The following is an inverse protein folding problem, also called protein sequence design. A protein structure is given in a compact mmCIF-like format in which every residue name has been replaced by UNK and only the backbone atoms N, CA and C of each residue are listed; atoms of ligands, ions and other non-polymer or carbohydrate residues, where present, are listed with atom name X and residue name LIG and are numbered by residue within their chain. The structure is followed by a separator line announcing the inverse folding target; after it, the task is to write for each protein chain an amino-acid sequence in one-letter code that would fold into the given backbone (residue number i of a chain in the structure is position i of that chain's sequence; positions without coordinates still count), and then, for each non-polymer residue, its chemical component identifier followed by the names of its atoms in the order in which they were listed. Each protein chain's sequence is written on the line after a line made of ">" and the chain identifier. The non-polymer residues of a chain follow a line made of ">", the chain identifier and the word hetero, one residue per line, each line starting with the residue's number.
data_IF_661712257333
#
_entry.id   IF_661712257333
#
_cell.length_a   1.000
_cell.length_b   1.000
_cell.length_c   1.000
_cell.angle_alpha   90.00
_cell.angle_beta   90.00
_cell.angle_gamma   90.00
#
_symmetry.space_group_name_H-M   'P 1'
#
loop_
_entity.id
_entity.type
_entity.pdbx_description
1 polymer ?
#
# COMPACT_ATOMS: atom_id res chain seq x y z
N UNK A 1 -13.25 0.07 13.59
CA UNK A 1 -12.95 -1.42 13.09
C UNK A 1 -12.18 -1.41 12.16
N UNK A 2 -11.07 -2.83 12.68
CA UNK A 2 -10.14 -2.88 12.19
C UNK A 2 -9.71 -4.52 11.52
N UNK A 3 -9.88 -4.35 9.86
CA UNK A 3 -9.51 -5.48 9.21
C UNK A 3 -8.40 -5.87 9.04
N UNK A 4 -7.69 -7.11 9.51
CA UNK A 4 -5.99 -7.22 9.66
C UNK A 4 -6.44 -8.45 8.09
N UNK A 5 -5.22 -8.25 7.36
CA UNK A 5 -4.66 -8.94 6.45
C UNK A 5 -3.38 -9.20 6.12
N UNK A 6 -3.34 -10.51 5.51
CA UNK A 6 -2.22 -11.07 5.20
C UNK A 6 -2.01 -10.49 3.82
N UNK A 7 -0.92 -9.87 3.66
CA UNK A 7 -0.85 -9.71 2.03
C UNK A 7 0.51 -10.13 2.01
N UNK A 8 0.36 -11.11 0.96
CA UNK A 8 1.22 -11.90 -0.05
C UNK A 8 1.97 -11.19 -1.67
N UNK A 9 3.27 -11.35 -1.77
CA UNK A 9 3.40 -10.87 -3.22
C UNK A 9 4.99 -10.97 -3.58
N UNK A 10 5.00 -10.95 -4.47
CA UNK A 10 6.42 -10.79 -5.28
C UNK A 10 6.79 -9.67 -5.72
N UNK A 11 8.01 -9.24 -5.23
CA UNK A 11 8.70 -8.09 -6.36
C UNK A 11 8.81 -8.12 -7.48
N UNK A 12 9.67 -9.72 -7.62
CA UNK A 12 9.89 -10.04 -9.26
C UNK A 12 9.42 -11.06 -9.82
N UNK A 13 8.14 -10.70 -10.36
CA UNK A 13 7.34 -11.99 -11.61
C UNK A 13 8.21 -13.31 -11.84
N UNK A 14 9.29 -12.86 -12.18
CA UNK A 14 10.01 -14.10 -12.91
C UNK A 14 10.91 -15.10 -11.72
N UNK A 15 11.12 -14.63 -10.58
CA UNK A 15 11.56 -14.83 -9.64
C UNK A 15 11.05 -15.37 -8.32
N UNK A 16 10.63 -16.26 -7.68
CA UNK A 16 9.53 -16.68 -6.91
C UNK A 16 10.40 -16.82 -5.58
N UNK A 17 11.43 -16.35 -5.24
CA UNK A 17 12.66 -16.58 -4.02
C UNK A 17 12.50 -14.96 -3.50
N UNK A 18 11.73 -14.35 -4.58
CA UNK A 18 11.27 -12.58 -3.91
C UNK A 18 9.99 -12.66 -3.50
N UNK A 19 9.25 -13.43 -3.11
CA UNK A 19 8.36 -14.01 -2.35
C UNK A 19 7.92 -13.26 -0.87
N UNK A 20 7.27 -12.00 -0.91
CA UNK A 20 7.38 -11.06 0.67
C UNK A 20 5.77 -11.79 1.01
N UNK A 21 5.69 -11.66 2.61
CA UNK A 21 4.56 -11.51 2.98
C UNK A 21 4.63 -10.28 4.10
N UNK A 22 3.68 -9.59 4.71
CA UNK A 22 3.21 -8.83 5.54
C UNK A 22 1.47 -8.55 6.00
N UNK A 23 1.54 -8.48 7.09
CA UNK A 23 0.54 -7.93 7.77
C UNK A 23 -0.03 -6.30 7.13
N UNK A 24 -1.13 -6.28 6.83
CA UNK A 24 -1.86 -4.69 6.43
C UNK A 24 -3.22 -4.68 7.56
N UNK A 25 -3.42 -3.36 7.38
CA UNK A 25 -4.50 -3.29 8.21
C UNK A 25 -5.76 -2.38 7.42
N UNK A 26 -6.85 -2.62 7.13
CA UNK A 26 -7.84 -1.49 7.03
C UNK A 26 -8.23 -1.06 8.32
N UNK A 27 -8.44 -0.25 8.48
CA UNK A 27 -8.54 0.87 9.56
C UNK A 27 -10.12 1.18 8.80
N UNK A 28 -11.32 1.42 9.74
CA UNK A 28 -12.63 1.95 9.80
C UNK A 28 -13.12 2.80 10.28
N UNK A 29 -13.26 4.09 10.31
CA UNK A 29 -13.70 5.38 10.66
C UNK A 29 -14.91 5.48 10.22
N UNK A 30 -15.85 6.58 11.45
CA UNK A 30 -16.72 7.21 10.69
C UNK A 30 -16.92 7.94 9.46
N UNK A 31 -16.03 8.54 8.92
CA UNK A 31 -16.07 9.39 8.14
C UNK A 31 -14.78 9.01 7.18
N UNK A 32 -13.89 8.19 6.97
CA UNK A 32 -12.89 7.67 6.50
C UNK A 32 -12.31 6.19 6.82
N UNK A 33 -11.76 5.45 5.84
CA UNK A 33 -10.87 4.43 5.66
C UNK A 33 -9.47 4.84 5.21
N UNK A 34 -8.53 3.85 6.00
CA UNK A 34 -7.21 3.66 5.70
C UNK A 34 -6.50 2.22 5.40
N UNK A 35 -6.11 2.00 4.34
CA UNK A 35 -5.58 0.58 4.02
C UNK A 35 -3.87 0.84 4.22
N UNK A 36 -2.85 0.20 5.23
CA UNK A 36 -1.79 0.39 5.19
C UNK A 36 -1.16 -0.82 5.36
N UNK A 37 -0.03 -0.86 5.02
CA UNK A 37 0.98 -1.77 6.26
C UNK A 37 1.29 -1.38 7.42
N UNK A 38 1.22 -2.57 8.65
CA UNK A 38 0.89 -2.49 9.84
C UNK A 38 2.86 -1.60 10.14
N UNK A 39 4.06 -2.49 9.44
CA UNK A 39 5.02 -1.75 9.89
C UNK A 39 5.35 -0.42 9.60
N UNK A 40 4.91 0.08 8.56
CA UNK A 40 4.34 1.31 8.57
C UNK A 40 4.01 2.63 9.12
N UNK A 41 2.57 1.40 9.93
CA UNK A 41 2.01 2.47 10.57
C UNK A 41 2.68 2.28 12.24
N UNK A 42 3.22 1.30 12.73
CA UNK A 42 4.55 1.51 13.05
C UNK A 42 5.50 2.82 13.33
N UNK A 43 6.31 2.48 12.27
CA UNK A 43 7.59 3.48 11.76
C UNK A 43 7.13 4.83 11.64
N UNK A 44 6.10 5.17 11.39
CA UNK A 44 5.35 6.51 11.12
C UNK A 44 4.77 7.24 12.80
N UNK A 45 4.53 6.34 13.37
CA UNK A 45 3.58 6.57 14.86
C UNK A 45 5.08 6.92 15.56
N UNK A 46 6.42 6.06 15.40
CA UNK A 46 7.52 6.09 16.28
C UNK A 46 8.26 7.26 15.79
N UNK A 47 8.48 7.98 14.33
CA UNK A 47 8.90 9.30 13.80
C UNK A 47 8.38 10.23 14.70
N UNK A 48 6.68 10.10 14.34
CA UNK A 48 5.92 11.52 14.95
C UNK A 48 6.07 11.46 16.82
N UNK A 49 6.61 10.54 17.62
CA UNK A 49 6.63 10.91 19.03
C UNK A 49 8.03 11.40 18.90
N UNK A 50 8.84 11.41 18.06
CA UNK A 50 10.66 11.21 17.81
C UNK A 50 10.35 12.64 17.99
N UNK A 51 9.57 13.16 16.81
CA UNK A 51 9.29 14.74 16.32
C UNK A 51 8.84 15.43 17.20
N UNK A 52 7.81 14.83 17.57
CA UNK A 52 6.94 15.93 19.38
C UNK A 52 7.72 16.32 19.59
N UNK A 53 8.49 15.37 20.18
CA UNK A 53 9.34 15.22 21.79
C UNK A 53 10.91 16.19 21.47
N UNK A 54 11.25 16.50 20.36
CA UNK A 54 12.45 17.39 20.29
C UNK A 54 11.76 18.36 19.53
N UNK A 55 10.30 19.02 19.39
CA UNK A 55 9.59 20.06 19.13
C UNK A 55 9.87 20.89 20.53
N UNK A 56 9.31 19.85 21.39
CA UNK A 56 8.60 20.49 22.92
C UNK A 56 9.91 20.62 23.52
N UNK A 57 11.71 20.36 23.30
CA UNK A 57 13.00 20.35 24.03
C UNK A 57 13.44 22.13 23.20
N UNK A 58 13.86 22.78 23.53
CA UNK A 58 13.97 24.29 23.88
C UNK A 58 15.45 24.70 22.86
N UNK A 59 15.59 23.51 21.56
CA UNK A 59 16.45 23.92 20.54
C UNK A 59 16.33 23.54 19.44
N UNK A 60 16.13 24.11 18.74
CA UNK A 60 15.72 24.85 17.08
C UNK A 60 16.32 23.74 16.01
N UNK A 61 16.80 22.81 16.21
CA UNK A 61 18.08 21.65 15.32
C UNK A 61 16.39 20.87 15.04
N UNK A 62 16.50 20.13 13.69
CA UNK A 62 15.30 19.38 13.10
C UNK A 62 15.73 18.23 13.79
N UNK A 63 15.11 16.88 14.11
CA UNK A 63 15.67 15.96 14.70
C UNK A 63 16.45 14.94 13.67
N UNK A 64 17.46 14.85 13.56
CA UNK A 64 17.83 13.91 12.72
C UNK A 64 17.25 12.23 13.31
N UNK A 65 16.55 11.61 12.69
CA UNK A 65 15.89 10.49 12.72
C UNK A 65 16.82 9.27 12.06
N UNK A 66 17.53 8.18 13.05
CA UNK A 66 18.28 7.33 12.39
C UNK A 66 16.47 5.87 11.83
N UNK A 67 16.24 6.42 10.37
CA UNK A 67 15.35 6.08 9.69
C UNK A 67 16.14 3.93 9.97
N UNK A 68 17.02 3.72 9.79
CA UNK A 68 17.64 2.43 9.72
C UNK A 68 16.90 1.78 11.14
N UNK A 69 16.71 2.03 11.97
CA UNK A 69 16.08 1.68 13.54
C UNK A 69 14.89 1.56 13.31
N UNK A 70 14.02 2.29 12.38
CA UNK A 70 12.61 1.88 12.31
C UNK A 70 12.06 0.60 11.45
N UNK A 71 11.12 0.07 12.01
CA UNK A 71 10.50 -1.09 10.54
C UNK A 71 10.21 -0.65 9.51
N UNK A 72 10.80 -1.42 8.82
CA UNK A 72 10.40 -1.32 7.22
C UNK A 72 9.66 -2.07 6.68
N UNK A 73 8.87 -1.75 5.98
CA UNK A 73 7.46 -2.32 5.21
C UNK A 73 7.69 -2.54 3.64
N UNK A 74 7.36 -3.59 3.68
CA UNK A 74 7.47 -4.47 2.51
C UNK A 74 6.77 -3.64 1.39
N UNK A 75 5.74 -3.83 2.01
CA UNK A 75 4.52 -3.03 1.56
C UNK A 75 4.01 -1.92 1.72
N UNK A 76 4.74 -1.30 0.31
CA UNK A 76 4.15 0.16 0.24
C UNK A 76 2.84 0.78 0.13
N UNK A 77 2.51 0.74 -0.68
CA UNK A 77 0.97 1.53 -0.90
C UNK A 77 0.09 1.48 0.63
N UNK A 78 -0.36 3.01 0.57
CA UNK A 78 -1.13 2.71 1.40
C UNK A 78 -2.53 4.24 0.74
N UNK A 79 -3.66 3.36 0.83
CA UNK A 79 -4.88 3.77 0.50
C UNK A 79 -5.90 4.88 1.16
N UNK A 80 -6.05 6.05 1.20
CA UNK A 80 -6.95 6.68 1.88
C UNK A 80 -8.10 6.64 1.28
N UNK A 81 -9.34 6.55 2.14
CA UNK A 81 -10.99 6.96 1.58
C UNK A 81 -11.28 8.04 2.62
N UNK A 82 -11.51 9.65 2.20
CA UNK A 82 -12.10 10.25 2.88
C UNK A 82 -13.20 10.77 2.27
N UNK A 83 -14.47 10.57 3.04
CA UNK A 83 -15.55 11.19 2.37
C UNK A 83 -15.93 10.56 1.10
N UNK A 84 -15.51 9.25 0.57
CA UNK A 84 -15.67 8.71 -1.08
C UNK A 84 -14.70 9.69 -2.03
N UNK A 85 -13.91 10.05 -1.10
CA UNK A 85 -12.46 10.92 -2.05
C UNK A 85 -11.12 9.67 -2.02
N UNK A 86 -11.04 9.17 -2.69
CA UNK A 86 -9.85 7.67 -2.54
C UNK A 86 -8.52 8.66 -3.04
N UNK A 87 -7.86 8.45 -2.16
CA UNK A 87 -6.36 8.89 -2.49
C UNK A 87 -5.32 7.94 -2.26
N UNK A 88 -4.43 7.60 -2.95
CA UNK A 88 -3.50 6.63 -3.41
C UNK A 88 -2.38 6.80 -2.32
N UNK A 89 -1.25 6.44 -2.18
CA UNK A 89 -0.05 6.90 -1.58
C UNK A 89 1.28 6.04 -1.74
N UNK A 90 2.15 6.50 -2.34
CA UNK A 90 3.45 5.47 -3.10
C UNK A 90 4.23 5.74 -3.08
N UNK A 91 5.46 5.19 -2.59
CA UNK A 91 7.10 5.67 -2.51
C UNK A 91 7.77 5.32 -3.87
N UNK A 92 8.40 6.35 -4.22
CA UNK A 92 9.26 5.99 -4.97
C UNK A 92 10.65 6.59 -4.45
N UNK A 93 11.42 5.67 -3.99
CA UNK A 93 12.70 5.86 -3.12
C UNK A 93 12.20 6.67 -2.08
N UNK A 94 12.91 8.08 -2.11
CA UNK A 94 12.41 8.11 -0.69
C UNK A 94 11.24 9.02 -0.71
N UNK A 95 10.86 9.93 -1.57
CA UNK A 95 9.72 10.51 -1.71
C UNK A 95 8.48 9.74 -2.01
N UNK A 96 7.36 10.10 -0.88
CA UNK A 96 6.42 9.72 -0.76
C UNK A 96 5.03 10.65 -1.68
N UNK A 97 4.34 10.19 -2.46
CA UNK A 97 3.64 10.96 -3.36
C UNK A 97 2.32 10.53 -3.71
N UNK A 98 1.23 11.20 -3.75
CA UNK A 98 -0.13 11.12 -3.36
C UNK A 98 -0.86 11.66 -4.53
N UNK A 99 -1.64 10.26 -5.31
CA UNK A 99 -2.69 10.90 -6.19
C UNK A 99 -4.08 10.53 -5.63
N UNK A 100 -5.19 11.31 -6.46
CA UNK A 100 -6.28 10.70 -6.22
C UNK A 100 -6.57 9.49 -7.39
N UNK A 101 -7.99 8.89 -7.18
CA UNK A 101 -8.28 7.64 -7.42
C UNK A 101 -9.58 7.68 -8.26
N UNK A 102 -10.13 7.93 -9.77
CA UNK A 102 -11.28 8.83 -10.07
C UNK A 102 -11.91 7.72 -10.88
N UNK A 103 -11.35 6.24 -10.29
CA UNK A 103 -11.70 5.26 -11.36
C UNK A 103 -12.69 4.05 -10.21
N UNK A 104 -14.12 3.93 -10.82
CA UNK A 104 -14.91 2.68 -10.01
C UNK A 104 -14.06 0.95 -10.76
N UNK A 105 -14.78 0.29 -9.38
CA UNK A 105 -13.98 -0.19 -10.23
C UNK A 105 -15.36 -1.53 -10.73
N UNK A 106 -15.60 -1.70 -11.78
CA UNK A 106 -16.81 -2.69 -12.30
C UNK A 106 -16.79 -4.04 -11.88
N UNK A 107 -16.84 -4.37 -10.74
CA UNK A 107 -17.07 -6.02 -10.56
C UNK A 107 -17.87 -6.33 -11.08
N UNK A 108 -17.80 -7.78 -11.69
CA UNK A 108 -18.60 -8.67 -12.32
C UNK A 108 -18.70 -9.68 -11.45
N UNK A 109 -20.34 -9.92 -10.89
CA UNK A 109 -20.71 -10.70 -9.40
C UNK A 109 -20.88 -12.22 -10.40
N UNK A 110 -20.10 -13.35 -9.71
CA UNK A 110 -19.92 -14.64 -10.32
C UNK A 110 -20.76 -15.32 -8.84
N UNK A 111 -20.89 -16.37 -10.09
CA UNK A 111 -22.28 -17.71 -9.08
C UNK A 111 -21.41 -18.68 -8.26
N UNK A 112 -20.31 -18.77 -8.07
CA UNK A 112 -18.97 -19.14 -6.80
C UNK A 112 -19.35 -18.84 -5.47
N UNK A 113 -19.65 -19.46 -4.67
CA UNK A 113 -19.42 -19.41 -3.89
C UNK A 113 -18.04 -19.87 -2.44
N UNK A 114 -17.90 -19.63 -1.47
CA UNK A 114 -16.55 -20.72 -0.76
C UNK A 114 -17.10 -19.29 0.73
N UNK A 115 -16.76 -20.54 2.01
CA UNK A 115 -16.08 -19.72 3.01
C UNK A 115 -14.71 -19.09 3.55
N UNK A 116 -14.97 -17.87 3.83
CA UNK A 116 -13.17 -17.41 4.46
C UNK A 116 -13.86 -16.64 5.62
N UNK A 117 -12.85 -17.36 6.62
CA UNK A 117 -13.45 -16.96 8.07
C UNK A 117 -14.54 -16.88 8.99
N UNK A 118 -15.01 -17.95 8.57
CA UNK A 118 -16.22 -18.18 8.74
C UNK A 118 -17.95 -17.65 8.03
N UNK A 119 -17.37 -16.84 7.07
CA UNK A 119 -18.40 -16.10 6.49
C UNK A 119 -18.41 -16.70 4.89
N UNK A 120 -19.86 -16.50 4.82
CA UNK A 120 -20.39 -17.27 2.89
C UNK A 120 -20.13 -16.02 2.70
N UNK A 121 -19.01 -16.29 1.05
CA UNK A 121 -18.18 -14.76 0.28
C UNK A 121 -18.64 -15.43 -1.29
N UNK A 122 -19.43 -14.55 -1.99
CA UNK A 122 -19.40 -14.27 -3.21
C UNK A 122 -18.68 -13.77 -4.19
N UNK A 123 -17.81 -15.10 -5.16
CA UNK A 123 -16.89 -14.32 -6.17
C UNK A 123 -17.33 -13.01 -7.01
N UNK A 124 -16.15 -12.31 -7.06
CA UNK A 124 -15.91 -11.20 -7.99
C UNK A 124 -15.31 -11.12 -8.92
N UNK A 125 -15.28 -10.58 -10.20
CA UNK A 125 -13.82 -10.31 -10.66
C UNK A 125 -13.99 -9.48 -11.57
N UNK A 126 -12.55 -8.72 -12.22
CA UNK A 126 -12.70 -7.32 -12.56
C UNK A 126 -11.49 -6.93 -13.42
N UNK A 127 -11.46 -6.17 -14.77
CA UNK A 127 -10.26 -6.39 -15.13
C UNK A 127 -9.25 -4.57 -14.52
N UNK A 128 -8.85 -4.50 -13.80
CA UNK A 128 -7.96 -3.37 -13.19
C UNK A 128 -6.45 -3.43 -13.50
N UNK A 129 -6.46 -2.22 -14.74
CA UNK A 129 -5.06 -1.93 -15.49
C UNK A 129 -5.01 -3.14 -16.20
N UNK A 130 -3.99 -3.84 -16.58
CA UNK A 130 -3.62 -4.73 -17.25
C UNK A 130 -4.09 -5.77 -16.49
N UNK A 131 -4.43 -6.23 -15.35
CA UNK A 131 -4.75 -7.01 -14.63
C UNK A 131 -6.45 -8.02 -14.23
N UNK A 132 -6.35 -8.93 -14.15
CA UNK A 132 -7.72 -9.56 -13.99
C UNK A 132 -7.25 -10.05 -12.58
N UNK A 133 -8.47 -9.50 -11.84
CA UNK A 133 -8.46 -9.10 -10.46
C UNK A 133 -9.85 -10.14 -10.11
N UNK A 134 -9.82 -11.36 -9.04
CA UNK A 134 -10.56 -11.84 -8.82
C UNK A 134 -10.55 -11.84 -7.28
N UNK A 135 -11.75 -11.31 -6.81
CA UNK A 135 -11.79 -10.61 -5.25
C UNK A 135 -12.98 -12.14 -4.57
N UNK A 136 -13.39 -12.23 -3.45
CA UNK A 136 -14.36 -12.62 -2.79
C UNK A 136 -14.85 -11.92 -1.34
N UNK A 137 -16.39 -11.48 -1.58
CA UNK A 137 -16.72 -10.59 -0.86
C UNK A 137 -17.85 -10.91 0.18
N UNK A 138 -18.46 -10.55 1.25
CA UNK A 138 -19.33 -10.84 1.96
C UNK A 138 -20.48 -9.93 2.27
N UNK A 139 -21.68 -10.16 2.10
CA UNK A 139 -22.51 -9.21 2.17
C UNK A 139 -23.04 -9.30 4.08
N UNK A 140 -22.50 -10.55 5.10
CA UNK A 140 -22.70 -10.40 6.38
C UNK A 140 -22.24 -9.52 6.84
N UNK A 141 -21.13 -8.47 6.34
CA UNK A 141 -20.62 -7.43 6.97
C UNK A 141 -20.78 -6.77 5.68
N UNK A 142 -21.90 -5.12 6.20
CA UNK A 142 -22.43 -4.83 5.06
C UNK A 142 -21.56 -3.09 5.08
N UNK A 143 -20.34 -3.88 4.73
CA UNK A 143 -19.38 -2.00 4.85
C UNK A 143 -18.89 -2.44 3.12
N UNK A 144 -18.87 -1.56 2.34
CA UNK A 144 -18.19 -1.55 1.14
C UNK A 144 -17.02 -1.45 1.09
N UNK A 145 -16.13 -2.00 1.98
CA UNK A 145 -14.73 -1.47 1.97
C UNK A 145 -14.01 -3.04 1.74
N UNK A 146 -12.57 -2.58 1.60
CA UNK A 146 -11.61 -4.30 1.40
C UNK A 146 -10.36 -3.71 1.38
N UNK A 147 -9.14 -4.81 1.00
CA UNK A 147 -7.88 -4.36 0.79
C UNK A 147 -7.59 -3.19 -0.78
N UNK A 148 -6.16 -2.73 -0.42
CA UNK A 148 -6.09 -1.77 -1.74
C UNK A 148 -7.30 -0.93 -1.61
N UNK A 149 -7.59 -0.71 -2.95
CA UNK A 149 -8.38 -0.24 -3.43
C UNK A 149 -9.83 -1.01 -3.87
N UNK A 150 -9.74 -2.20 -3.81
CA UNK A 150 -10.89 -3.06 -4.17
C UNK A 150 -11.74 -2.92 -2.84
N UNK A 151 -12.60 -2.21 -3.82
CA UNK A 151 -14.32 -1.56 -2.70
C UNK A 151 -15.70 -1.43 -3.54
N UNK A 152 -16.17 -1.51 -3.22
CA UNK A 152 -17.63 -0.65 -3.76
C UNK A 152 -18.48 -1.63 -4.39
N UNK A 153 -18.04 -2.82 -3.15
CA UNK A 153 -19.17 -4.16 -3.45
C UNK A 153 -20.62 -3.56 -2.57
N UNK A 154 -21.69 -4.85 -2.28
CA UNK A 154 -22.35 -4.28 -1.03
C UNK A 154 -21.97 -4.85 0.08
N UNK A 155 -20.71 -5.71 0.34
CA UNK A 155 -20.00 -5.87 1.56
C UNK A 155 -18.31 -5.83 1.26
N UNK A 156 -18.19 -6.34 2.59
CA UNK A 156 -16.93 -6.39 2.57
C UNK A 156 -15.56 -7.43 1.72
N UNK A 157 -14.94 -6.82 1.50
CA UNK A 157 -13.89 -7.72 0.59
C UNK A 157 -12.92 -8.52 1.83
N UNK A 158 -12.90 -9.98 1.73
CA UNK A 158 -12.32 -10.80 2.60
C UNK A 158 -11.12 -11.45 2.00
N UNK A 159 -11.06 -11.34 0.34
CA UNK A 159 -9.63 -11.91 0.12
C UNK A 159 -10.07 -11.80 -1.74
N UNK A 160 -8.45 -10.67 -1.70
CA UNK A 160 -8.56 -10.44 -3.40
C UNK A 160 -7.09 -10.93 -3.70
N UNK A 161 -7.17 -11.37 -5.26
CA UNK A 161 -5.74 -11.57 -5.88
C UNK A 161 -5.96 -11.69 -7.13
N UNK A 162 -4.47 -10.70 -8.31
CA UNK A 162 -4.87 -11.15 -9.67
C UNK A 162 -4.52 -12.64 -10.65
N UNK A 163 -4.74 -12.62 -11.25
CA UNK A 163 -5.31 -14.56 -11.50
C UNK A 163 -3.94 -14.75 -11.81
N UNK A 164 -2.85 -14.55 -11.57
CA UNK A 164 -1.05 -14.95 -11.43
C UNK A 164 -0.84 -15.53 -9.87
N UNK A 165 -1.79 -14.77 -9.04
CA UNK A 165 -1.64 -15.05 -7.30
C UNK A 165 -0.42 -13.93 -6.93
N UNK A 166 0.59 -13.29 -7.65
CA UNK A 166 1.67 -12.43 -7.81
C UNK A 166 1.24 -11.24 -6.60
N UNK A 167 0.19 -10.79 -6.40
CA UNK A 167 -0.51 -10.25 -4.99
C UNK A 167 -1.49 -10.84 -4.65
N UNK A 168 -1.75 -11.09 -3.33
CA UNK A 168 -2.73 -11.95 -2.61
C UNK A 168 -2.87 -11.13 -1.10
N UNK A 169 -4.35 -10.85 -0.75
CA UNK A 169 -4.68 -10.51 0.32
C UNK A 169 -6.10 -11.21 0.54
N UNK A 170 -5.48 -12.00 2.18
CA UNK A 170 -6.40 -12.69 2.51
C UNK A 170 -7.01 -11.92 3.90
N UNK A 171 -8.31 -11.94 4.64
CA UNK A 171 -8.49 -11.46 5.65
C UNK A 171 -7.76 -12.26 6.78
N UNK A 172 -7.62 -12.27 7.96
CA UNK A 172 -6.81 -13.05 9.07
C UNK A 172 -7.67 -12.67 10.43
N UNK A 173 -8.22 -11.65 10.08
CA UNK A 173 -8.69 -11.44 11.64
C UNK A 173 -9.94 -9.66 11.17
N UNK A 174 -10.67 -10.06 12.29
CA UNK A 174 -11.57 -8.62 12.62
C UNK A 174 -11.61 -8.20 13.86
N UNK A 175 -10.99 -6.99 14.12
CA UNK A 175 -10.71 -6.46 15.71
C UNK A 175 -11.43 -5.44 15.53
N UNK A 176 -13.12 -5.15 16.53
CA UNK A 176 -13.39 -3.94 17.09
C UNK A 176 -12.71 -3.31 17.82
N UNK A 177 -11.95 -2.42 17.09
CA UNK A 177 -11.29 -1.22 18.00
C UNK A 177 -11.48 0.23 17.31
N UNK A 178 -11.71 0.92 18.40
CA UNK A 178 -11.73 2.74 18.46
C UNK A 178 -10.41 3.03 17.96
N UNK A 179 -9.78 3.13 16.99
CA UNK A 179 -8.39 3.74 16.61
C UNK A 179 -8.81 4.73 15.74
N UNK A 180 -8.15 6.29 15.87
CA UNK A 180 -8.08 6.96 15.37
C UNK A 180 -7.15 6.40 13.80
N UNK A 181 -7.62 6.96 12.54
CA UNK A 181 -7.47 7.07 11.27
C UNK A 181 -5.59 8.06 11.20
N UNK A 182 -4.59 7.37 11.79
CA UNK A 182 -3.54 8.61 11.44
C UNK A 182 -3.52 8.97 9.35
N UNK A 183 -3.49 9.95 9.27
CA UNK A 183 -2.98 10.23 8.24
C UNK A 183 -1.62 10.05 7.42
N UNK A 184 -1.60 9.56 6.51
CA UNK A 184 -0.28 9.33 5.68
C UNK A 184 0.44 10.37 6.49
N UNK A 185 1.95 10.58 5.85
CA UNK A 185 2.83 11.57 5.95
C UNK A 185 2.68 12.61 4.91
N UNK A 186 3.85 13.61 5.00
CA UNK A 186 3.14 14.37 4.30
C UNK A 186 4.30 14.52 2.72
N UNK A 187 3.10 14.16 1.68
CA UNK A 187 3.41 13.70 0.19
C UNK A 187 3.37 14.72 -1.35
N UNK A 188 4.16 14.31 -2.11
CA UNK A 188 4.49 15.14 -3.26
C UNK A 188 2.87 14.66 -3.61
N UNK A 189 2.05 16.06 -4.21
CA UNK A 189 0.36 15.67 -4.34
C UNK A 189 0.79 15.80 -5.73
N UNK A 190 -0.05 14.85 -6.87
CA UNK A 190 0.70 14.53 -8.20
C UNK A 190 -0.68 14.25 -9.50
N UNK A 191 -0.64 13.60 -10.43
CA UNK A 191 -1.62 12.39 -11.15
C UNK A 191 -1.20 11.53 -10.98
N UNK A 192 -1.94 10.47 -11.52
CA UNK A 192 -1.38 8.87 -11.54
C UNK A 192 -0.41 8.91 -12.36
N UNK A 193 -0.94 9.81 -13.54
CA UNK A 193 -0.20 9.40 -14.99
C UNK A 193 1.28 10.36 -14.50
N UNK A 194 1.34 11.12 -13.86
CA UNK A 194 2.83 11.70 -13.55
C UNK A 194 3.33 10.74 -12.52
N UNK A 195 2.91 10.01 -11.69
CA UNK A 195 3.40 9.27 -10.84
C UNK A 195 4.01 8.09 -11.81
N UNK A 196 3.26 7.47 -12.43
CA UNK A 196 3.50 6.57 -13.45
C UNK A 196 4.85 6.69 -14.41
N UNK A 197 4.70 8.03 -15.22
CA UNK A 197 6.08 8.54 -15.64
C UNK A 197 7.33 8.24 -14.86
N UNK A 198 7.14 9.01 -13.33
CA UNK A 198 8.46 9.45 -12.45
C UNK A 198 8.62 7.42 -12.17
N UNK A 199 7.89 6.73 -12.05
CA UNK A 199 8.16 5.30 -11.74
C UNK A 199 9.19 4.49 -13.07
N UNK A 200 8.77 4.90 -13.93
CA UNK A 200 9.18 4.48 -15.77
C UNK A 200 10.62 5.15 -15.74
N UNK A 201 10.83 6.47 -15.16
CA UNK A 201 12.15 7.09 -15.57
C UNK A 201 12.82 6.77 -14.49
N UNK A 202 12.76 6.26 -13.34
CA UNK A 202 13.29 5.18 -12.38
C UNK A 202 13.76 4.05 -12.80
N UNK A 203 12.96 3.24 -13.42
CA UNK A 203 13.27 1.81 -13.62
C UNK A 203 14.70 2.23 -15.13
N UNK A 204 13.77 3.23 -16.20
CA UNK A 204 14.58 3.67 -16.96
C UNK A 204 16.51 4.19 -16.69
N UNK A 205 16.36 4.91 -16.04
CA UNK A 205 17.72 5.76 -15.16
C UNK A 205 17.84 5.69 -13.48
N UNK A 206 18.18 4.13 -13.23
CA UNK A 206 18.35 4.01 -11.38
C UNK A 206 18.65 5.37 -11.41
N UNK A 207 20.06 5.11 -11.95
CA UNK A 207 21.17 6.18 -11.10
C UNK A 207 20.93 7.51 -11.46
N UNK A 208 20.53 8.29 -12.34
CA UNK A 208 20.20 9.22 -12.45
C UNK A 208 18.34 9.93 -11.54
N UNK A 209 17.64 9.07 -11.55
CA UNK A 209 16.54 9.12 -10.61
C UNK A 209 17.08 9.12 -9.01
N UNK A 210 18.30 8.26 -8.61
CA UNK A 210 18.93 8.03 -6.97
C UNK A 210 19.49 9.75 -6.98
N UNK A 211 20.33 9.94 -8.15
CA UNK A 211 21.00 11.43 -8.09
C UNK A 211 20.03 12.51 -8.06
N UNK A 212 18.82 12.65 -8.43
CA UNK A 212 17.88 13.51 -8.40
C UNK A 212 16.92 13.91 -6.97
N UNK A 213 16.71 12.31 -6.67
CA UNK A 213 16.13 12.57 -5.68
C UNK A 213 17.69 12.89 -4.37
N UNK A 214 18.45 12.06 -3.90
CA UNK A 214 19.62 12.50 -3.09
C UNK A 214 20.27 13.67 -2.75
N UNK A 215 20.34 13.93 -4.06
CA UNK A 215 21.46 15.09 -4.27
C UNK A 215 22.86 14.79 -4.40
N UNK A 216 22.67 13.66 -4.37
CA UNK A 216 24.23 12.82 -4.67
C UNK A 216 24.48 11.86 -5.28
N UNK A 217 25.92 11.51 -5.78
CA UNK A 217 25.41 10.30 -6.59
C UNK A 217 26.08 9.10 -5.49
N UNK A 218 25.20 8.06 -6.13
CA UNK A 218 25.54 6.38 -5.27
C UNK A 218 27.07 6.52 -5.37
N UNK A 219 27.23 5.71 -4.38
CA UNK A 219 28.38 5.03 -3.97
C UNK A 219 28.79 3.83 -4.98
N UNK A 220 30.09 3.89 -6.04
CA UNK A 220 30.44 3.49 -6.83
C UNK A 220 30.48 1.65 -7.07
N UNK A 221 30.83 1.23 -5.60
CA UNK A 221 30.43 -0.04 -4.71
C UNK A 221 29.28 -0.07 -5.13
N UNK A 222 28.33 0.35 -4.71
CA UNK A 222 26.94 0.43 -4.89
C UNK A 222 25.98 0.63 -6.13
N UNK A 223 26.40 0.71 -7.19
CA UNK A 223 25.89 1.15 -7.92
C UNK A 223 25.15 0.13 -9.07
N UNK A 224 25.90 -1.14 -9.20
CA UNK A 224 25.08 -2.60 -9.57
C UNK A 224 23.94 -3.27 -8.75
N UNK A 225 24.30 -3.02 -7.64
CA UNK A 225 23.35 -3.58 -6.54
C UNK A 225 21.71 -2.31 -6.69
N UNK A 226 22.12 -1.00 -6.69
CA UNK A 226 21.04 -0.23 -6.59
C UNK A 226 20.40 -0.11 -8.29
N UNK A 227 20.78 -0.92 -9.07
CA UNK A 227 20.30 -0.68 -10.67
C UNK A 227 19.72 -2.37 -10.44
N UNK A 228 20.51 -3.47 -10.06
CA UNK A 228 19.68 -4.48 -9.99
C UNK A 228 18.16 -4.79 -8.87
N UNK A 229 18.44 -4.22 -8.03
CA UNK A 229 17.19 -4.14 -7.04
C UNK A 229 15.99 -2.94 -7.96
N UNK A 230 16.82 -2.20 -8.05
CA UNK A 230 15.41 -1.47 -9.23
C UNK A 230 14.53 -2.10 -10.13
N UNK A 231 15.68 -2.44 -11.17
CA UNK A 231 15.24 -2.90 -12.13
C UNK A 231 14.16 -4.48 -11.98
N UNK A 232 14.61 -4.80 -10.69
CA UNK A 232 14.24 -6.30 -9.85
C UNK A 232 12.60 -6.02 -9.74
N UNK A 233 12.01 -4.54 -9.23
CA UNK A 233 10.85 -4.41 -8.89
C UNK A 233 9.80 -4.32 -10.18
N UNK A 234 8.85 -5.25 -10.82
CA UNK A 234 8.16 -5.18 -11.97
C UNK A 234 6.89 -5.84 -11.81
N UNK A 235 6.10 -6.18 -10.41
CA UNK A 235 5.34 -6.24 -9.64
C UNK A 235 4.36 -4.99 -8.83
N UNK A 236 3.76 -4.78 -9.94
CA UNK A 236 3.05 -3.10 -9.20
C UNK A 236 1.43 -3.67 -9.38
N UNK A 237 0.71 -3.05 -8.41
CA UNK A 237 -0.86 -3.44 -8.78
C UNK A 237 -1.76 -2.80 -9.93
N UNK A 238 -1.24 -1.12 -10.27
CA UNK A 238 -1.51 -0.24 -10.56
C UNK A 238 -1.14 0.25 -12.52
#
# INVERSE_FOLDING_TARGET
>A
MECKYLVTFLIDTSNVNTLKQEYASLLIGKNATIFRSNQKAIADSISLAYIRKTMNSAGSNMPEINTGLLPSAKYQPEVLNRNGQITLYNAILEDLYSYPLNKNINWRIEKERKKIQGYTCTKVTCEYGNKSIIAWYTDEIPIPEGPYTFKGLPGLVLEAYDSKKYFHFILVGLVNVKKPIALPKVSIPTTYEKFYNKRKQLMDDPLGAFMNTFGRRAPKDNEERIIRNIKSINNFLD
#
